data_IF_428803392294
#
_entry.id   IF_428803392294
#
_cell.length_a   1.000
_cell.length_b   1.000
_cell.length_c   1.000
_cell.angle_alpha   90.00
_cell.angle_beta   90.00
_cell.angle_gamma   90.00
#
_symmetry.space_group_name_H-M   'P 1'
#
loop_
_entity.id
_entity.type
_entity.pdbx_description
1 polymer ?
#
# COMPACT_ATOMS: atom_id res chain seq x y z
N UNK A 1 -7.33 19.94 21.05
CA UNK A 1 -6.01 19.60 21.62
C UNK A 1 -5.49 18.57 22.99
N UNK A 2 -7.08 18.57 24.06
CA UNK A 2 -6.91 17.78 24.99
C UNK A 2 -6.84 16.14 24.80
N UNK A 3 -7.36 15.94 23.81
CA UNK A 3 -7.04 13.70 23.57
C UNK A 3 -6.07 13.47 22.94
N UNK A 4 -5.39 14.44 22.17
CA UNK A 4 -3.98 13.95 21.88
C UNK A 4 -2.89 14.06 22.86
N UNK A 5 -3.17 15.33 23.41
CA UNK A 5 -1.61 14.76 25.02
C UNK A 5 -2.36 13.65 25.76
N UNK A 6 -3.51 13.23 26.04
CA UNK A 6 -3.86 11.95 26.92
C UNK A 6 -3.70 10.27 25.85
N UNK A 7 -3.38 10.43 24.50
CA UNK A 7 -2.88 8.97 24.27
C UNK A 7 -1.54 8.75 24.25
N UNK A 8 -0.64 10.22 24.38
CA UNK A 8 0.74 9.91 24.15
C UNK A 8 1.11 9.33 25.50
N UNK A 9 0.43 10.04 26.52
CA UNK A 9 1.02 9.25 28.06
C UNK A 9 0.17 8.01 28.01
N UNK A 10 -0.80 7.47 27.99
CA UNK A 10 -1.10 6.03 27.97
C UNK A 10 -0.09 5.31 27.51
N UNK A 11 0.39 5.52 26.15
CA UNK A 11 1.30 4.46 25.17
C UNK A 11 2.72 4.23 26.15
N UNK A 12 2.83 5.28 26.52
CA UNK A 12 4.47 5.32 27.25
C UNK A 12 4.99 4.44 27.84
N UNK A 13 3.66 3.83 28.61
CA UNK A 13 3.46 2.25 29.79
C UNK A 13 3.31 1.12 28.89
N UNK A 14 2.94 0.85 28.00
CA UNK A 14 3.22 -0.52 27.50
C UNK A 14 3.81 -0.57 26.31
N UNK A 15 4.63 0.72 25.36
CA UNK A 15 4.98 0.35 24.17
C UNK A 15 6.91 0.46 24.08
N UNK A 16 7.13 0.28 25.22
CA UNK A 16 9.20 0.46 25.24
C UNK A 16 9.39 -0.67 24.63
N UNK A 17 8.33 -1.72 23.99
CA UNK A 17 9.52 -2.92 23.53
C UNK A 17 8.43 -3.30 21.44
N UNK A 18 7.71 -1.75 21.28
CA UNK A 18 7.05 -2.87 20.11
C UNK A 18 6.59 -1.49 19.14
N UNK A 19 7.05 -0.55 18.57
CA UNK A 19 6.81 0.12 17.47
C UNK A 19 5.76 -0.48 16.65
N UNK A 20 4.48 0.11 16.44
CA UNK A 20 4.00 -0.18 15.60
C UNK A 20 3.58 -0.30 14.02
N UNK A 21 3.55 -1.35 13.69
CA UNK A 21 3.25 -1.02 11.95
C UNK A 21 2.49 -0.28 11.82
N UNK A 22 2.63 0.01 10.12
CA UNK A 22 0.88 0.77 9.35
C UNK A 22 0.79 -0.32 8.48
N UNK A 23 0.01 -0.53 8.14
CA UNK A 23 -1.25 -1.54 7.25
C UNK A 23 -2.58 -0.58 5.96
N UNK A 24 -1.71 -0.16 5.25
CA UNK A 24 -2.65 0.46 4.37
C UNK A 24 -3.46 -0.51 3.10
N UNK A 25 -4.55 -0.91 3.57
CA UNK A 25 -5.54 -2.04 2.95
C UNK A 25 -5.99 -1.68 1.57
N UNK A 26 -5.91 -1.95 0.48
CA UNK A 26 -6.13 -1.73 -0.54
C UNK A 26 -8.27 -2.66 -0.89
N UNK A 27 -8.37 -2.16 -2.02
CA UNK A 27 -9.62 -2.86 -2.18
C UNK A 27 -10.31 -4.37 -1.83
N UNK A 28 -11.36 -4.45 -0.84
CA UNK A 28 -11.61 -5.83 -0.46
C UNK A 28 -10.71 -6.45 0.15
N UNK A 29 -9.38 -5.99 0.38
CA UNK A 29 -8.68 -6.48 1.63
C UNK A 29 -8.55 -6.11 3.11
N UNK A 30 -9.53 -5.31 3.66
CA UNK A 30 -9.72 -4.98 4.98
C UNK A 30 -10.30 -6.48 5.96
N UNK A 31 -10.65 -7.59 5.21
CA UNK A 31 -10.74 -8.73 5.87
C UNK A 31 -9.72 -9.64 6.04
N UNK A 32 -8.28 -8.88 5.52
CA UNK A 32 -7.28 -9.79 6.15
C UNK A 32 -7.07 -9.36 7.85
N UNK A 33 -7.37 -8.06 8.35
CA UNK A 33 -7.96 -7.83 9.83
C UNK A 33 -8.03 -9.17 10.38
N UNK A 34 -7.40 -8.94 11.95
CA UNK A 34 -7.87 -9.79 12.66
C UNK A 34 -8.99 -9.48 13.92
N UNK A 35 -9.32 -9.77 15.17
CA UNK A 35 -10.05 -8.99 15.55
C UNK A 35 -9.50 -7.53 16.12
N UNK A 36 -10.74 -6.69 15.86
CA UNK A 36 -10.37 -4.91 16.28
C UNK A 36 -9.79 -4.91 17.91
N UNK A 37 -8.48 -4.21 18.58
CA UNK A 37 -8.29 -4.24 19.99
C UNK A 37 -8.97 -2.95 19.81
N UNK A 38 -8.85 -1.80 18.96
CA UNK A 38 -9.28 0.13 19.15
C UNK A 38 -9.17 0.18 18.27
N UNK A 39 -10.44 1.37 18.02
CA UNK A 39 -10.48 1.82 16.73
C UNK A 39 -11.02 3.68 17.34
N UNK A 40 -10.17 4.15 16.61
CA UNK A 40 -9.43 5.78 16.77
C UNK A 40 -9.81 6.79 15.21
N UNK A 41 -10.57 7.59 15.80
CA UNK A 41 -10.13 8.42 13.97
C UNK A 41 -9.04 9.62 14.66
N UNK A 42 -8.25 10.07 13.76
CA UNK A 42 -7.51 11.11 13.69
C UNK A 42 -7.47 12.11 12.82
N UNK A 43 -7.19 13.09 13.79
CA UNK A 43 -7.20 14.51 13.26
C UNK A 43 -5.66 15.22 12.27
N UNK A 44 -6.29 15.43 11.32
CA UNK A 44 -5.03 15.66 10.84
C UNK A 44 -4.86 17.44 9.77
N UNK A 45 -3.56 17.82 9.53
CA UNK A 45 -3.82 19.27 9.12
C UNK A 45 -4.00 19.22 7.75
N UNK A 46 -4.51 18.14 6.93
CA UNK A 46 -4.95 17.78 5.92
C UNK A 46 -6.19 17.51 5.91
N UNK A 47 -6.59 17.12 6.56
CA UNK A 47 -8.34 17.46 6.61
C UNK A 47 -8.82 15.55 7.29
N UNK A 48 -9.55 15.05 7.11
CA UNK A 48 -9.92 13.26 7.59
C UNK A 48 -9.37 12.47 6.67
N UNK A 49 -8.52 11.56 7.41
CA UNK A 49 -8.10 10.28 6.61
C UNK A 49 -9.78 9.28 5.67
N UNK A 50 -9.12 8.32 5.09
CA UNK A 50 -10.31 7.51 4.48
C UNK A 50 -10.60 6.56 5.59
N UNK A 51 -10.63 6.33 6.76
CA UNK A 51 -11.32 5.98 7.99
C UNK A 51 -10.49 6.05 8.67
N UNK A 52 -11.87 5.76 9.92
CA UNK A 52 -10.98 5.22 10.91
C UNK A 52 -9.69 4.34 11.12
N UNK A 53 -8.56 4.73 12.04
CA UNK A 53 -7.66 3.74 12.23
C UNK A 53 -8.23 2.57 12.77
N UNK A 54 -7.77 1.36 12.62
CA UNK A 54 -8.08 0.20 13.24
C UNK A 54 -7.19 -0.38 13.83
N UNK A 55 -6.43 -0.58 15.45
CA UNK A 55 -5.12 -1.26 16.19
C UNK A 55 -6.11 -3.18 15.73
N UNK A 56 -5.02 -3.68 15.20
CA UNK A 56 -5.08 -5.19 15.78
C UNK A 56 -3.98 -6.07 15.87
N UNK A 57 -3.81 -6.92 16.31
CA UNK A 57 -2.94 -7.73 16.88
C UNK A 57 -2.92 -9.14 15.51
N UNK A 58 -0.91 -8.82 14.61
CA UNK A 58 -0.87 -10.11 14.10
C UNK A 58 0.15 -10.74 14.19
N UNK A 59 0.40 -12.05 14.54
CA UNK A 59 1.29 -12.74 15.16
C UNK A 59 2.25 -11.92 16.22
N UNK A 60 1.22 -11.37 17.26
CA UNK A 60 1.99 -10.78 18.33
C UNK A 60 2.59 -9.23 18.25
N UNK A 61 2.09 -9.23 16.87
CA UNK A 61 2.60 -7.79 16.90
C UNK A 61 1.56 -6.91 16.68
N UNK A 62 1.12 -5.27 16.91
CA UNK A 62 0.61 -4.48 17.01
C UNK A 62 0.71 -3.65 15.74
N UNK A 63 -0.39 -3.54 15.14
CA UNK A 63 -1.03 -3.36 13.70
C UNK A 63 -1.98 -2.19 13.71
N UNK A 64 -1.40 -1.14 13.05
CA UNK A 64 -2.39 0.16 12.76
C UNK A 64 -3.06 0.40 11.61
N UNK A 65 -3.95 -0.18 11.30
CA UNK A 65 -4.82 -0.64 9.73
C UNK A 65 -5.73 0.87 9.26
N UNK A 66 -5.57 0.99 8.17
CA UNK A 66 -6.56 1.78 7.34
C UNK A 66 -6.78 1.57 6.07
N UNK A 67 -8.37 1.73 6.23
CA UNK A 67 -8.83 1.01 4.69
C UNK A 67 -9.06 2.20 3.58
N UNK A 68 -7.65 2.09 2.45
CA UNK A 68 -7.49 3.60 1.86
C UNK A 68 -8.90 3.82 0.80
N UNK A 69 -9.52 3.12 0.75
CA UNK A 69 -10.76 3.47 -0.40
C UNK A 69 -12.31 3.60 0.81
N UNK A 70 -12.11 3.98 2.28
CA UNK A 70 -12.60 3.94 3.18
C UNK A 70 -13.47 2.31 3.81
N UNK A 71 -14.40 1.90 4.50
CA UNK A 71 -14.92 1.20 4.84
C UNK A 71 -16.17 -0.04 4.45
N UNK A 72 -16.37 0.96 3.25
CA UNK A 72 -17.08 0.74 2.33
C UNK A 72 -16.49 0.95 0.65
N UNK A 73 -15.47 0.83 0.73
CA UNK A 73 -14.83 1.16 -0.66
C UNK A 73 -15.06 1.74 -1.70
N UNK A 74 -16.00 3.34 -0.70
CA UNK A 74 -16.79 4.59 -1.90
C UNK A 74 -15.81 5.42 -2.37
N UNK A 75 -14.70 5.39 -1.75
CA UNK A 75 -13.15 6.54 -1.96
C UNK A 75 -12.56 6.12 -3.22
N UNK A 76 -12.72 6.72 -4.54
CA UNK A 76 -11.64 6.37 -5.77
C UNK A 76 -10.58 6.98 -5.58
N UNK A 77 -9.14 5.54 -5.85
CA UNK A 77 -7.94 6.26 -6.03
C UNK A 77 -7.95 7.53 -6.04
N UNK A 78 -8.43 8.49 -6.92
CA UNK A 78 -7.90 9.96 -7.35
C UNK A 78 -8.51 11.06 -6.39
N UNK A 79 -9.55 10.26 -5.59
CA UNK A 79 -10.33 11.11 -4.54
C UNK A 79 -9.58 11.02 -2.72
N UNK A 80 -8.55 10.00 -3.33
CA UNK A 80 -8.07 9.49 -1.58
C UNK A 80 -7.38 10.59 -0.78
N UNK A 81 -7.69 10.98 0.52
CA UNK A 81 -6.71 11.84 0.98
C UNK A 81 -5.58 11.56 1.53
N UNK A 82 -4.39 11.50 0.51
CA UNK A 82 -3.45 10.37 0.78
C UNK A 82 -2.55 11.34 1.49
N UNK A 83 -2.26 12.54 1.61
CA UNK A 83 -1.74 13.60 2.76
C UNK A 83 -2.21 12.97 4.39
N UNK A 84 -3.57 13.18 4.41
CA UNK A 84 -4.07 13.00 5.76
C UNK A 84 -3.54 11.28 5.86
N UNK A 85 -3.94 10.36 5.09
CA UNK A 85 -4.10 9.18 5.75
C UNK A 85 -2.43 8.65 5.97
N UNK A 86 -1.35 9.59 5.23
CA UNK A 86 0.12 9.24 5.46
C UNK A 86 0.52 9.75 7.05
N UNK A 87 0.01 11.17 6.74
CA UNK A 87 0.35 11.88 8.17
C UNK A 87 0.04 11.02 8.96
N UNK A 88 -1.61 10.56 9.28
CA UNK A 88 -1.98 10.04 10.43
C UNK A 88 -0.80 8.66 10.90
N UNK A 89 -0.60 8.05 10.18
CA UNK A 89 0.41 7.24 10.45
C UNK A 89 1.36 7.67 11.11
N UNK A 90 2.09 8.47 11.04
CA UNK A 90 3.02 9.17 11.69
C UNK A 90 3.03 9.76 12.88
N UNK A 91 1.46 10.48 13.36
CA UNK A 91 0.95 10.73 14.32
C UNK A 91 0.92 9.35 15.34
N UNK A 92 0.54 8.16 14.90
CA UNK A 92 0.44 7.25 15.49
C UNK A 92 1.67 6.31 15.99
N UNK A 93 2.59 7.16 15.84
CA UNK A 93 3.87 6.52 16.05
C UNK A 93 4.48 5.76 15.23
N UNK A 94 3.77 5.21 13.37
CA UNK A 94 4.19 3.94 12.86
C UNK A 94 5.56 4.86 12.30
N UNK A 95 6.88 3.75 11.85
CA UNK A 95 7.72 4.10 11.29
C UNK A 95 7.96 3.13 10.47
N UNK A 96 7.87 1.88 10.20
CA UNK A 96 6.98 1.18 9.14
C UNK A 96 5.51 1.20 8.37
N UNK A 97 5.44 0.95 7.12
CA UNK A 97 4.29 0.74 7.04
C UNK A 97 4.29 0.45 5.37
N UNK A 98 3.01 -0.75 5.81
CA UNK A 98 3.04 -1.64 4.65
C UNK A 98 1.38 -0.97 3.86
N UNK A 99 1.41 -1.44 2.58
CA UNK A 99 0.62 -0.62 1.85
C UNK A 99 0.03 -2.28 1.17
N UNK A 100 -1.35 -2.72 0.31
CA UNK A 100 -1.24 -4.02 -0.12
C UNK A 100 -2.21 -2.82 -1.47
N UNK A 101 -2.13 -3.30 -2.83
CA UNK A 101 -2.79 -3.13 -4.11
C UNK A 101 -2.84 -4.19 -4.70
N UNK A 102 -4.53 -4.43 -5.45
CA UNK A 102 -4.73 -5.16 -6.74
C UNK A 102 -4.13 -4.25 -8.14
N UNK A 103 -4.07 -5.27 -8.78
CA UNK A 103 -2.55 -4.66 -9.98
C UNK A 103 -3.34 -5.51 -10.90
N UNK A 104 -2.91 -5.10 -12.31
CA UNK A 104 -3.11 -5.85 -13.56
C UNK A 104 -1.31 -5.97 -13.90
N UNK A 105 -1.43 -6.91 -13.97
CA UNK A 105 0.03 -7.82 -14.75
C UNK A 105 0.43 -7.39 -16.28
N UNK A 106 1.42 -6.50 -16.63
CA UNK A 106 2.06 -5.64 -17.84
C UNK A 106 3.09 -6.77 -18.53
N UNK A 107 3.82 -7.38 -17.67
CA UNK A 107 4.77 -8.51 -17.57
C UNK A 107 4.29 -9.76 -18.52
N UNK A 108 4.75 -10.78 -19.27
CA UNK A 108 3.74 -11.89 -19.31
C UNK A 108 4.24 -13.15 -18.42
N UNK A 109 5.27 -12.79 -17.75
CA UNK A 109 5.22 -13.84 -16.90
C UNK A 109 4.97 -13.56 -15.58
N UNK A 110 3.87 -12.41 -15.39
CA UNK A 110 3.03 -12.36 -14.26
C UNK A 110 2.09 -13.09 -14.51
N UNK A 111 1.28 -13.76 -13.74
CA UNK A 111 0.19 -14.64 -13.18
C UNK A 111 -0.65 -13.87 -12.66
N UNK A 112 -1.84 -14.06 -12.47
CA UNK A 112 -3.30 -13.67 -12.13
C UNK A 112 -3.15 -14.85 -10.74
N UNK A 113 -3.08 -14.06 -9.23
CA UNK A 113 -2.78 -14.43 -8.22
C UNK A 113 -1.50 -14.75 -7.36
N UNK A 114 -0.65 -13.88 -8.52
CA UNK A 114 0.89 -13.89 -8.14
C UNK A 114 0.87 -12.46 -6.82
N UNK A 115 2.40 -12.70 -5.84
CA UNK A 115 1.93 -11.51 -5.01
C UNK A 115 3.33 -11.09 -5.20
N UNK A 116 3.81 -9.68 -5.65
CA UNK A 116 4.73 -9.23 -5.88
C UNK A 116 5.24 -7.99 -5.87
N UNK A 117 6.66 -7.92 -5.20
CA UNK A 117 7.28 -7.00 -4.36
C UNK A 117 8.04 -5.48 -4.93
N UNK A 118 7.34 -4.52 -5.57
CA UNK A 118 7.68 -3.64 -6.26
C UNK A 118 8.53 -2.75 -5.72
N UNK A 119 9.38 -2.50 -6.49
CA UNK A 119 11.44 -1.39 -6.23
C UNK A 119 11.34 -0.43 -6.85
N UNK A 120 10.32 -0.45 -7.55
CA UNK A 120 10.62 0.50 -8.84
C UNK A 120 8.74 1.58 -9.08
N UNK A 121 8.71 2.23 -9.59
CA UNK A 121 7.97 3.34 -9.54
C UNK A 121 7.77 4.35 -10.93
N UNK A 122 6.65 4.68 -11.74
CA UNK A 122 6.78 5.43 -13.06
C UNK A 122 5.17 6.12 -12.51
N UNK A 123 5.42 7.14 -12.09
CA UNK A 123 3.96 8.15 -12.50
C UNK A 123 3.54 8.58 -13.41
N UNK A 124 2.13 8.34 -13.45
CA UNK A 124 1.39 8.64 -14.84
C UNK A 124 -0.08 9.48 -13.82
N UNK A 125 0.21 10.08 -12.53
CA UNK A 125 -1.06 10.76 -12.13
C UNK A 125 -0.56 11.72 -12.46
N UNK A 126 -2.23 12.72 -12.07
CA UNK A 126 -2.13 14.16 -12.28
C UNK A 126 -3.27 14.81 -10.58
N UNK A 127 -2.87 15.99 -10.47
CA UNK A 127 -4.05 16.32 -9.63
C UNK A 127 -4.24 16.12 -8.36
N UNK A 128 -3.56 15.12 -7.66
CA UNK A 128 -3.12 14.64 -7.24
C UNK A 128 -2.47 15.87 -5.69
N UNK A 129 -3.34 15.59 -4.77
CA UNK A 129 -2.17 16.55 -3.52
C UNK A 129 -0.91 15.35 -3.07
N UNK A 130 0.33 15.59 -3.75
CA UNK A 130 1.59 14.84 -3.82
C UNK A 130 2.86 14.83 -2.71
N UNK A 131 2.64 16.41 -1.92
CA UNK A 131 3.86 16.50 -1.26
C UNK A 131 3.15 17.39 0.54
N UNK A 132 4.34 17.36 1.00
CA UNK A 132 4.21 18.07 2.42
C UNK A 132 4.85 19.59 2.37
N UNK A 133 5.76 19.52 1.47
CA UNK A 133 6.74 20.58 1.29
C UNK A 133 6.33 22.12 1.88
N UNK A 134 5.29 22.77 1.55
CA UNK A 134 5.22 24.13 1.98
C UNK A 134 5.05 23.68 3.54
N UNK A 135 4.71 22.84 4.21
CA UNK A 135 3.53 22.25 5.74
C UNK A 135 5.03 22.54 6.28
N UNK A 136 5.70 21.63 5.69
CA UNK A 136 7.19 21.22 6.32
C UNK A 136 8.56 22.24 5.76
N UNK A 137 8.27 22.67 5.19
CA UNK A 137 9.63 23.73 4.30
C UNK A 137 10.32 22.24 3.77
N UNK A 138 10.34 21.80 3.34
CA UNK A 138 10.89 20.51 2.76
C UNK A 138 12.01 20.95 1.54
N UNK A 139 12.59 20.72 1.56
CA UNK A 139 13.67 20.83 0.07
C UNK A 139 13.31 19.84 -0.99
N UNK A 140 14.03 19.16 -1.88
CA UNK A 140 13.61 18.12 -2.68
C UNK A 140 14.48 17.16 -1.56
N UNK A 141 13.59 16.04 -2.31
CA UNK A 141 13.66 14.72 -1.58
C UNK A 141 15.05 13.26 -2.88
N UNK A 142 16.03 12.97 -2.33
CA UNK A 142 15.74 11.37 -3.28
C UNK A 142 15.05 10.47 -3.47
N UNK A 143 14.50 10.35 -4.15
CA UNK A 143 13.62 9.65 -4.52
C UNK A 143 13.75 8.68 -5.42
N UNK A 144 15.22 8.32 -5.22
CA UNK A 144 16.00 6.83 -6.52
C UNK A 144 15.34 5.47 -6.03
N UNK A 145 15.35 5.31 -4.78
CA UNK A 145 14.71 4.29 -4.20
C UNK A 145 13.76 4.64 -3.64
N UNK A 146 11.75 4.57 -4.27
CA UNK A 146 11.03 4.93 -4.05
C UNK A 146 10.60 3.80 -2.76
N UNK A 147 11.00 2.86 -2.45
CA UNK A 147 10.44 1.40 -1.54
C UNK A 147 11.28 1.38 -0.44
N UNK A 148 11.43 1.33 0.90
CA UNK A 148 12.20 0.61 1.74
C UNK A 148 12.97 -0.33 1.63
N UNK A 149 14.38 -0.32 1.46
CA UNK A 149 14.98 -1.57 1.00
C UNK A 149 14.75 -2.85 2.27
N UNK A 150 14.78 -2.75 3.44
CA UNK A 150 14.91 -3.23 4.70
C UNK A 150 13.63 -3.81 4.71
N UNK A 151 11.75 -2.84 4.60
CA UNK A 151 10.86 -3.61 4.27
C UNK A 151 10.69 -4.67 2.88
N UNK A 152 11.26 -4.20 1.63
CA UNK A 152 11.32 -5.09 0.59
C UNK A 152 12.15 -6.62 0.98
N UNK A 153 13.18 -6.43 1.13
CA UNK A 153 13.69 -7.78 1.92
C UNK A 153 13.23 -8.73 2.94
N UNK A 154 12.51 -8.55 3.78
CA UNK A 154 11.80 -8.75 4.86
C UNK A 154 10.20 -9.35 3.80
N UNK A 155 10.01 -8.91 2.98
CA UNK A 155 8.83 -8.94 2.24
C UNK A 155 8.91 -10.08 1.01
N UNK A 156 10.37 -10.21 0.46
CA UNK A 156 10.90 -11.38 -0.52
C UNK A 156 10.99 -12.49 0.56
N UNK A 157 11.71 -12.28 1.26
CA UNK A 157 11.67 -13.58 2.46
C UNK A 157 11.00 -14.50 2.89
N UNK A 158 9.72 -13.58 3.07
CA UNK A 158 8.48 -14.48 3.22
C UNK A 158 7.54 -14.66 2.22
N UNK A 159 7.98 -14.57 0.49
CA UNK A 159 7.36 -15.40 -0.49
C UNK A 159 7.31 -16.97 -0.10
N UNK A 160 6.12 -17.47 -0.61
CA UNK A 160 6.75 -19.13 -1.47
C UNK A 160 7.73 -19.08 -1.85
N UNK A 161 8.29 -19.91 -2.13
CA UNK A 161 9.81 -20.53 -2.92
C UNK A 161 9.59 -20.53 -4.64
N UNK A 162 8.21 -20.37 -4.99
CA UNK A 162 7.47 -20.57 -6.10
C UNK A 162 7.24 -19.37 -6.40
N UNK A 163 7.24 -18.25 -5.84
CA UNK A 163 6.79 -17.19 -6.33
C UNK A 163 7.57 -16.53 -7.43
N UNK A 164 7.01 -15.52 -8.52
CA UNK A 164 8.24 -15.43 -9.20
C UNK A 164 8.91 -14.29 -9.20
N UNK A 165 8.93 -13.64 -7.97
CA UNK A 165 9.68 -12.69 -7.13
C UNK A 165 10.92 -13.46 -6.27
N UNK A 166 10.70 -14.38 -6.32
CA UNK A 166 11.83 -15.24 -5.83
C UNK A 166 13.35 -15.23 -6.95
N UNK A 167 12.81 -15.45 -7.87
CA UNK A 167 13.87 -15.29 -9.79
C UNK A 167 13.86 -14.08 -9.95
N UNK A 168 12.97 -13.33 -9.86
CA UNK A 168 13.03 -11.23 -10.11
C UNK A 168 12.61 -10.65 -9.37
N UNK A 169 13.76 -10.16 -8.41
CA UNK A 169 13.31 -8.80 -7.70
C UNK A 169 13.44 -8.19 -7.37
N UNK A 170 13.22 -7.61 -9.05
CA UNK A 170 13.07 -6.25 -9.62
C UNK A 170 11.49 -6.21 -10.53
N UNK A 171 10.47 -5.17 -9.90
CA UNK A 171 9.30 -4.57 -10.47
C UNK A 171 8.78 -3.26 -10.45
N UNK A 172 8.63 -3.11 -11.48
CA UNK A 172 8.39 -1.41 -12.27
C UNK A 172 6.69 -1.63 -11.89
N UNK A 173 6.34 -0.45 -10.91
CA UNK A 173 4.65 -0.15 -10.71
C UNK A 173 4.54 1.31 -11.73
N UNK A 174 4.02 0.96 -12.85
CA UNK A 174 3.14 2.05 -13.20
C UNK A 174 1.86 2.68 -12.28
N UNK A 175 1.95 3.54 -11.83
CA UNK A 175 0.84 3.99 -11.22
C UNK A 175 -0.35 5.13 -12.10
N UNK A 176 -1.42 5.03 -12.22
CA UNK A 176 -2.04 5.60 -12.75
C UNK A 176 -3.27 6.16 -12.02
N UNK A 177 -3.82 7.24 -12.71
CA UNK A 177 -4.99 8.25 -12.10
C UNK A 177 -6.12 7.16 -12.20
N UNK A 178 -6.93 6.48 -12.78
CA UNK A 178 -8.03 5.93 -12.76
C UNK A 178 -9.03 7.20 -12.57
N UNK A 179 -10.37 7.10 -12.92
CA UNK A 179 -10.83 5.88 -12.14
C UNK A 179 -10.78 4.50 -13.38
N UNK A 180 -11.23 4.68 -14.84
CA UNK A 180 -11.25 3.57 -15.84
C UNK A 180 -9.89 3.01 -15.87
N UNK A 181 -9.65 1.79 -16.26
CA UNK A 181 -8.44 1.07 -16.50
C UNK A 181 -8.00 1.70 -17.82
N UNK A 182 -7.04 1.38 -17.75
CA UNK A 182 -6.24 1.72 -19.15
C UNK A 182 -6.63 1.19 -20.65
N UNK A 183 -6.09 1.84 -21.55
CA UNK A 183 -6.40 0.91 -22.93
C UNK A 183 -5.18 -0.09 -22.95
N UNK A 184 -5.01 -0.75 -24.32
CA UNK A 184 -4.11 -1.24 -24.49
C UNK A 184 -2.72 -0.80 -25.47
N UNK A 185 -3.15 0.17 -25.60
CA UNK A 185 -2.02 1.19 -26.40
C UNK A 185 -1.43 2.00 -25.13
N UNK A 186 -2.21 2.41 -24.21
CA UNK A 186 -1.12 2.89 -22.60
C UNK A 186 -0.80 2.02 -22.09
N UNK A 187 -1.35 0.69 -21.89
CA UNK A 187 -0.44 -0.65 -21.43
C UNK A 187 0.71 -0.55 -22.14
N UNK A 188 0.60 -0.54 -23.81
CA UNK A 188 1.87 -0.88 -24.49
C UNK A 188 3.04 0.40 -24.37
N UNK A 189 2.52 1.61 -24.27
CA UNK A 189 3.49 2.45 -23.48
C UNK A 189 4.04 2.23 -22.16
N UNK A 190 3.44 1.80 -21.15
CA UNK A 190 3.80 1.87 -19.97
C UNK A 190 4.82 0.41 -20.05
N UNK A 191 4.35 -0.43 -20.45
CA UNK A 191 5.63 -1.66 -20.65
C UNK A 191 7.05 -1.32 -21.62
N UNK A 192 7.18 -0.36 -22.37
CA UNK A 192 7.96 0.56 -22.98
C UNK A 192 8.80 0.95 -22.22
N UNK A 193 8.20 1.58 -21.19
CA UNK A 193 8.41 2.73 -20.16
C UNK A 193 9.01 1.59 -19.10
N UNK A 194 9.05 0.54 -19.21
CA UNK A 194 9.67 -0.65 -18.25
C UNK A 194 8.77 -0.89 -17.00
N UNK A 195 7.50 -0.73 -17.09
CA UNK A 195 6.38 -1.05 -16.33
C UNK A 195 5.87 -2.62 -16.50
N UNK A 196 6.26 -3.15 -15.49
CA UNK A 196 5.65 -4.47 -14.72
C UNK A 196 4.02 -5.02 -14.39
N UNK A 197 4.01 -3.95 -13.62
CA UNK A 197 2.67 -3.77 -13.70
C UNK A 197 1.83 -2.58 -13.38
N UNK A 198 0.40 -2.26 -13.39
CA UNK A 198 -0.47 -0.99 -13.22
C UNK A 198 -1.09 -1.05 -12.34
N UNK A 199 -1.37 0.08 -11.41
CA UNK A 199 -2.23 0.09 -10.69
C UNK A 199 -2.62 1.86 -10.21
N UNK A 200 -3.12 2.16 -9.32
CA UNK A 200 -3.86 3.58 -9.17
C UNK A 200 -3.29 4.51 -7.78
N UNK A 201 -2.62 3.56 -6.90
CA UNK A 201 -2.91 3.94 -5.35
C UNK A 201 -1.44 4.33 -4.56
N UNK A 202 0.11 3.76 -5.48
CA UNK A 202 1.12 3.52 -4.63
C UNK A 202 1.92 4.88 -4.52
N UNK A 203 1.22 5.74 -5.85
CA UNK A 203 1.59 7.37 -6.24
C UNK A 203 0.57 8.17 -5.78
N UNK A 204 0.18 9.28 -4.34
CA UNK A 204 1.36 9.45 -4.03
C UNK A 204 1.73 9.54 -2.36
N UNK A 205 1.56 8.04 -2.15
CA UNK A 205 1.55 7.52 -1.34
C UNK A 205 3.47 6.78 -0.98
N UNK A 206 3.81 6.36 -1.67
CA UNK A 206 5.27 6.74 -1.21
C UNK A 206 5.97 8.16 -1.20
N UNK A 207 5.60 8.89 -1.87
CA UNK A 207 6.68 10.03 -1.70
C UNK A 207 6.41 10.51 -0.61
N UNK A 208 5.15 10.84 -0.24
CA UNK A 208 4.11 11.26 1.34
C UNK A 208 4.93 10.72 2.46
N UNK A 209 4.69 9.29 1.82
CA UNK A 209 6.17 8.42 3.14
C UNK A 209 7.33 8.80 3.26
N UNK A 210 7.81 8.77 2.31
CA UNK A 210 9.68 9.38 1.85
C UNK A 210 9.98 10.20 2.94
N UNK A 211 8.76 11.31 2.51
CA UNK A 211 8.97 13.20 2.68
C UNK A 211 8.62 13.47 4.47
N UNK A 212 7.75 12.28 4.97
CA UNK A 212 7.64 12.58 7.11
C UNK A 212 8.67 11.14 7.18
N UNK A 213 9.35 10.66 6.44
CA UNK A 213 10.28 10.08 7.04
C UNK A 213 10.26 8.61 7.54
N UNK A 214 8.91 7.48 6.80
CA UNK A 214 8.36 6.19 7.34
C UNK A 214 8.85 5.49 6.45
N UNK A 215 9.39 4.26 7.03
CA UNK A 215 9.95 3.32 6.05
C UNK A 215 8.35 2.94 5.21
N UNK A 216 8.50 2.68 3.81
CA UNK A 216 7.52 2.18 2.94
C UNK A 216 7.80 1.34 2.03
N UNK A 217 6.63 0.19 1.68
CA UNK A 217 6.81 -0.82 1.15
C UNK A 217 5.48 -1.68 0.47
N UNK A 218 5.16 -2.00 -0.63
CA UNK A 218 4.05 -2.38 -1.25
C UNK A 218 3.77 -4.16 -1.64
N UNK A 219 2.98 -4.59 -1.10
CA UNK A 219 2.47 -5.64 -1.52
C UNK A 219 1.68 -6.12 -2.82
N UNK A 220 1.92 -6.11 -3.92
CA UNK A 220 1.03 -5.92 -5.02
C UNK A 220 0.63 -7.70 -5.46
N UNK A 221 -0.93 -7.59 -5.48
CA UNK A 221 -1.70 -8.70 -5.60
C UNK A 221 -2.52 -8.49 -7.16
N UNK A 222 -1.65 -9.51 -8.45
CA UNK A 222 -2.09 -9.83 -9.59
C UNK A 222 -3.59 -10.20 -9.89
N UNK A 223 -4.33 -9.01 -9.74
CA UNK A 223 -5.87 -9.78 -9.92
C UNK A 223 -6.66 -9.96 -11.22
N UNK A 224 -5.58 -9.05 -12.65
CA UNK A 224 -5.92 -9.36 -14.13
C UNK A 224 -4.84 -9.14 -14.81
N UNK A 225 -5.21 -9.95 -16.20
CA UNK A 225 -3.37 -9.01 -16.91
C UNK A 225 -3.78 -7.60 -17.78
N UNK A 226 -3.17 -6.58 -17.53
CA UNK A 226 -3.32 -5.72 -18.05
C UNK A 226 -4.02 -5.29 -19.07
N UNK A 227 -5.12 -4.35 -19.51
CA UNK A 227 -5.58 -4.27 -21.11
C UNK A 227 -5.01 -4.44 -22.12
N UNK A 228 -5.14 -5.19 -22.82
CA UNK A 228 -4.52 -6.05 -24.42
C UNK A 228 -3.56 -6.91 -23.88
N UNK A 229 -3.10 -7.18 -23.10
CA UNK A 229 -2.19 -8.29 -22.54
C UNK A 229 -3.03 -9.87 -22.91
N UNK A 230 -2.51 -10.71 -23.43
CA UNK A 230 -3.48 -11.93 -23.47
C UNK A 230 -4.51 -12.02 -24.78
N UNK A 231 -4.40 -10.77 -25.26
CA UNK A 231 -5.65 -10.46 -26.30
C UNK A 231 -6.75 -10.57 -25.68
N UNK A 232 -7.41 -10.76 -24.43
CA UNK A 232 -8.88 -10.45 -24.06
C UNK A 232 -9.11 -9.22 -23.38
N UNK A 233 -10.89 -8.70 -23.50
CA UNK A 233 -10.93 -7.53 -22.57
C UNK A 233 -10.69 -7.90 -20.90
N UNK A 234 -10.78 -7.26 -20.31
CA UNK A 234 -10.91 -7.20 -18.29
C UNK A 234 -11.94 -7.53 -18.02
N UNK A 235 -12.60 -8.46 -17.55
CA UNK A 235 -13.83 -8.85 -16.60
C UNK A 235 -13.52 -8.42 -15.45
N UNK A 236 -14.09 -6.82 -15.41
CA UNK A 236 -14.26 -6.18 -13.98
C UNK A 236 -14.78 -7.19 -13.19
N UNK A 237 -16.21 -7.52 -13.24
CA UNK A 237 -16.62 -8.35 -11.98
C UNK A 237 -15.68 -9.67 -11.49
N UNK A 238 -14.76 -9.88 -12.31
CA UNK A 238 -13.66 -11.03 -11.55
C UNK A 238 -12.67 -10.49 -10.97
N UNK A 239 -12.52 -9.23 -10.48
CA UNK A 239 -11.42 -8.22 -9.90
C UNK A 239 -12.10 -8.77 -8.22
N UNK A 240 -12.88 -8.48 -8.16
CA UNK A 240 -13.44 -8.50 -6.13
C UNK A 240 -13.66 -10.41 -6.10
N UNK A 241 -13.59 -11.03 -7.19
CA UNK A 241 -14.03 -12.66 -6.73
C UNK A 241 -12.44 -13.12 -6.96
N UNK A 242 -11.51 -12.77 -7.41
CA UNK A 242 -10.14 -13.04 -7.53
C UNK A 242 -9.69 -12.60 -6.42
N UNK A 243 -10.09 -11.15 -5.92
CA UNK A 243 -9.46 -10.84 -4.86
C UNK A 243 -9.46 -10.99 -3.37
N UNK A 244 -10.96 -11.96 -3.52
CA UNK A 244 -11.49 -12.57 -2.30
C UNK A 244 -11.06 -14.22 -2.22
N UNK A 245 -10.49 -14.55 -3.14
CA UNK A 245 -9.89 -16.27 -3.00
C UNK A 245 -8.58 -15.87 -2.79
N UNK A 246 -7.84 -14.66 -2.66
CA UNK A 246 -6.30 -14.89 -2.39
C UNK A 246 -6.39 -14.07 -0.70
N UNK A 247 -7.63 -13.51 -0.31
CA UNK A 247 -7.31 -13.03 1.06
C UNK A 247 -6.56 -14.15 2.09
N UNK A 248 -7.06 -15.07 1.93
CA UNK A 248 -6.13 -16.11 3.28
C UNK A 248 -4.79 -16.49 2.91
N UNK A 249 -4.54 -16.97 1.52
CA UNK A 249 -3.16 -16.43 0.98
C UNK A 249 -1.97 -15.54 1.53
N UNK A 250 -2.80 -13.97 1.47
CA UNK A 250 -2.71 -12.78 2.07
C UNK A 250 -2.37 -12.51 3.28
N UNK A 251 -3.29 -13.20 4.06
CA UNK A 251 -3.05 -13.36 5.56
C UNK A 251 -2.23 -13.66 6.21
N UNK A 252 -1.65 -15.35 5.55
CA UNK A 252 -0.78 -16.28 5.91
C UNK A 252 0.53 -15.52 5.54
N UNK A 253 1.09 -14.65 4.31
CA UNK A 253 2.04 -14.40 3.85
C UNK A 253 2.23 -13.04 4.75
N UNK A 254 1.12 -12.65 5.12
CA UNK A 254 1.63 -11.28 6.55
C UNK A 254 2.06 -11.43 7.25
N UNK A 255 1.50 -12.12 7.94
CA UNK A 255 1.71 -13.63 9.50
C UNK A 255 3.06 -13.67 9.49
N UNK A 256 4.07 -14.53 7.98
CA UNK A 256 5.53 -14.81 8.22
C UNK A 256 6.09 -13.37 7.85
N UNK A 257 5.65 -12.23 7.21
CA UNK A 257 6.43 -10.92 7.12
C UNK A 257 6.61 -10.31 8.24
N UNK A 258 5.30 -10.00 9.46
CA UNK A 258 5.30 -9.60 10.39
C UNK A 258 6.21 -10.45 11.91
N UNK A 259 6.93 -11.19 11.33
CA UNK A 259 7.59 -12.16 12.38
C UNK A 259 9.20 -11.53 11.63
N UNK A 260 9.46 -11.19 10.56
CA UNK A 260 10.55 -10.70 10.04
C UNK A 260 10.60 -9.33 10.02
N UNK A 261 10.12 -8.15 10.77
CA UNK A 261 10.16 -6.73 10.32
C UNK A 261 10.27 -6.88 12.13
N UNK A 262 11.71 -5.93 12.09
CA UNK A 262 12.15 -5.41 13.30
C UNK A 262 10.91 -4.18 13.80
#
# INVERSE_FOLDING_TARGET
MANTVTYRQSMQSEAETNVPIGLITGTNLSAILGQHLRVIEVDTPFGAPSAAFVLTSISNRLIWCLARHGTSAQIKAFDVNYRANVWAFKELGVQSLLATATVGGINASVEIGDILIPDQIVDYTFGREHTFAKELELSSIDFTFPFSRTLREALNKALPNESPSSEQPHWTYGCTQGPRLETAAEINRMRKDGCDLVGMTLMPEAVLAREIGLNYAAICLVVNKAAGVGGKTIDIEQIPVMTSRRIPVLKDYLERVLQLIE
#
